data_IF_234952850674
#
_entry.id   IF_234952850674
#
_cell.length_a   1.000
_cell.length_b   1.000
_cell.length_c   1.000
_cell.angle_alpha   90.00
_cell.angle_beta   90.00
_cell.angle_gamma   90.00
#
_symmetry.space_group_name_H-M   'P 1'
#
loop_
_entity.id
_entity.type
_entity.pdbx_description
1 polymer ?
#
# COMPACT_ATOMS: atom_id res chain seq x y z
N UNK A 1 7.40 -27.47 -20.56
CA UNK A 1 6.28 -27.43 -20.63
C UNK A 1 4.89 -25.69 -20.72
N UNK A 2 4.06 -26.00 -21.53
CA UNK A 2 3.67 -24.49 -21.45
C UNK A 2 2.05 -24.99 -21.43
N UNK A 3 1.13 -24.12 -19.88
CA UNK A 3 0.12 -24.33 -19.94
C UNK A 3 -1.29 -22.89 -20.69
N UNK A 4 -1.94 -23.19 -21.13
CA UNK A 4 -3.14 -22.43 -21.82
C UNK A 4 -3.37 -21.73 -20.78
N UNK A 5 -3.77 -22.21 -19.59
CA UNK A 5 -4.34 -20.89 -18.36
C UNK A 5 -3.65 -21.51 -17.29
N UNK A 6 -4.12 -20.56 -16.23
CA UNK A 6 -3.32 -20.78 -14.84
C UNK A 6 -4.99 -20.34 -14.11
N UNK A 7 -5.38 -21.15 -13.23
CA UNK A 7 -6.62 -20.71 -11.79
C UNK A 7 -5.86 -20.72 -10.54
N UNK A 8 -5.86 -19.74 -9.88
CA UNK A 8 -4.93 -20.06 -8.48
C UNK A 8 -5.50 -19.49 -7.31
N UNK A 9 -5.64 -19.82 -6.36
CA UNK A 9 -6.31 -19.22 -4.82
C UNK A 9 -4.56 -19.60 -4.51
N UNK A 10 -3.73 -18.93 -4.30
CA UNK A 10 -2.90 -19.11 -4.06
C UNK A 10 -2.62 -18.74 -2.32
N UNK A 11 -1.74 -18.94 -1.65
CA UNK A 11 -1.51 -18.28 -0.12
C UNK A 11 -0.72 -17.01 -0.36
N UNK A 12 -1.24 -16.29 0.24
CA UNK A 12 -1.04 -14.96 0.31
C UNK A 12 0.12 -14.67 0.94
N UNK A 13 0.63 -14.89 1.84
CA UNK A 13 2.03 -14.49 2.92
C UNK A 13 1.86 -13.04 2.90
N UNK A 14 3.02 -12.44 4.01
CA UNK A 14 2.89 -11.34 4.54
C UNK A 14 2.82 -10.23 3.44
N UNK A 15 1.70 -9.68 3.68
CA UNK A 15 1.45 -8.91 2.16
C UNK A 15 0.75 -8.80 1.31
N UNK A 16 0.74 -10.18 0.87
CA UNK A 16 0.51 -10.49 -0.58
C UNK A 16 1.88 -10.71 -1.47
N UNK A 17 2.84 -11.23 -0.66
CA UNK A 17 4.56 -11.27 -1.20
C UNK A 17 4.46 -13.16 -1.37
N UNK A 18 4.02 -14.05 -1.10
CA UNK A 18 3.77 -15.08 -1.88
C UNK A 18 2.94 -15.12 -2.93
N UNK A 19 1.69 -14.91 -2.87
CA UNK A 19 0.85 -15.00 -4.32
C UNK A 19 1.56 -13.61 -5.02
N UNK A 20 2.54 -12.86 -4.90
CA UNK A 20 3.28 -12.15 -6.01
C UNK A 20 4.32 -12.75 -6.59
N UNK A 21 4.73 -14.05 -5.84
CA UNK A 21 5.66 -14.82 -6.31
C UNK A 21 5.06 -15.85 -6.96
N UNK A 22 4.11 -16.26 -6.85
CA UNK A 22 3.17 -17.25 -7.66
C UNK A 22 3.07 -16.59 -9.09
N UNK A 23 2.14 -14.91 -8.89
CA UNK A 23 1.98 -14.25 -10.33
C UNK A 23 3.18 -14.29 -11.14
N UNK A 24 4.09 -14.13 -10.61
CA UNK A 24 5.83 -14.07 -11.47
C UNK A 24 6.76 -15.25 -11.97
N UNK A 25 6.25 -16.53 -11.47
CA UNK A 25 6.34 -17.40 -11.43
C UNK A 25 5.56 -18.37 -12.41
N UNK A 26 4.16 -18.33 -12.34
CA UNK A 26 3.37 -18.74 -13.32
C UNK A 26 3.07 -17.77 -14.86
N UNK A 27 3.92 -16.77 -15.10
CA UNK A 27 3.77 -16.20 -16.29
C UNK A 27 5.27 -16.80 -17.13
N UNK A 28 5.79 -17.43 -16.18
CA UNK A 28 7.18 -18.19 -17.25
C UNK A 28 6.49 -19.96 -18.00
N UNK A 29 5.20 -19.80 -17.66
CA UNK A 29 4.52 -21.26 -17.94
C UNK A 29 3.41 -21.02 -18.62
N UNK A 30 2.36 -19.80 -18.72
CA UNK A 30 1.27 -19.26 -19.39
C UNK A 30 1.32 -17.96 -19.33
N UNK A 31 0.50 -17.14 -20.57
CA UNK A 31 -0.08 -15.97 -20.87
C UNK A 31 -0.88 -15.30 -20.29
N UNK A 32 -1.96 -16.70 -19.83
CA UNK A 32 -3.43 -16.50 -18.96
C UNK A 32 -3.01 -16.58 -17.67
N UNK A 33 -3.38 -16.33 -16.37
CA UNK A 33 -3.28 -16.26 -15.13
C UNK A 33 -4.85 -15.53 -14.97
N UNK A 34 -5.50 -16.45 -13.99
CA UNK A 34 -6.68 -15.86 -13.12
C UNK A 34 -6.64 -16.08 -11.96
N UNK A 35 -6.64 -15.38 -11.28
CA UNK A 35 -6.01 -15.71 -9.31
C UNK A 35 -6.72 -14.59 -8.66
N UNK A 36 -7.43 -15.35 -6.92
CA UNK A 36 -8.28 -14.62 -6.02
C UNK A 36 -6.75 -14.84 -5.77
N UNK A 37 -6.71 -12.98 -5.12
CA UNK A 37 -5.61 -12.01 -4.70
C UNK A 37 -6.00 -11.39 -3.71
N UNK A 38 -4.59 -11.16 -2.46
CA UNK A 38 -5.35 -9.83 -1.42
C UNK A 38 -5.67 -8.59 -2.23
N UNK A 39 -6.13 -8.16 -1.36
CA UNK A 39 -6.15 -6.47 -1.78
C UNK A 39 -5.14 -5.32 -1.62
N UNK A 40 -4.17 -6.12 -0.74
CA UNK A 40 -2.67 -5.82 -0.66
C UNK A 40 -1.99 -5.67 -2.23
N UNK A 41 -2.20 -6.40 -3.01
CA UNK A 41 -1.73 -6.62 -4.37
C UNK A 41 -1.99 -5.01 -4.90
N UNK A 42 -2.73 -4.67 -4.68
CA UNK A 42 -2.89 -3.34 -5.51
C UNK A 42 -2.35 -2.22 -4.88
N UNK A 43 -1.50 -2.24 -3.74
CA UNK A 43 -0.45 -1.39 -3.49
C UNK A 43 0.09 -1.15 -4.54
N UNK A 44 0.34 0.11 -4.84
CA UNK A 44 1.78 0.53 -5.68
C UNK A 44 3.17 -0.07 -4.91
N UNK A 45 3.48 -0.45 -4.12
CA UNK A 45 4.74 -1.17 -3.77
C UNK A 45 4.76 -2.49 -4.14
N UNK A 46 3.41 -2.97 -4.18
CA UNK A 46 2.94 -4.65 -4.55
C UNK A 46 3.10 -4.91 -6.12
N UNK A 47 2.50 -3.87 -6.73
CA UNK A 47 2.69 -4.17 -7.84
C UNK A 47 3.96 -3.81 -8.94
N UNK A 48 4.99 -2.84 -8.01
CA UNK A 48 6.51 -2.93 -8.16
C UNK A 48 6.92 -4.32 -8.00
N UNK A 49 6.35 -5.65 -7.31
CA UNK A 49 7.25 -6.83 -7.00
C UNK A 49 6.59 -7.73 -8.26
N UNK A 50 5.31 -7.19 -8.95
CA UNK A 50 5.34 -8.22 -9.98
C UNK A 50 6.32 -8.09 -11.50
N UNK A 51 6.01 -8.43 -12.40
CA UNK A 51 6.76 -8.75 -13.28
C UNK A 51 6.28 -7.60 -14.42
N UNK A 52 7.00 -6.57 -14.97
CA UNK A 52 6.85 -5.79 -15.73
C UNK A 52 5.64 -6.04 -17.08
N UNK A 53 6.23 -7.24 -17.85
CA UNK A 53 5.32 -7.27 -18.87
C UNK A 53 4.17 -8.29 -18.36
N UNK A 54 3.34 -8.77 -16.69
CA UNK A 54 1.84 -9.34 -16.76
C UNK A 54 1.12 -7.43 -16.37
N UNK A 55 0.19 -7.50 -17.37
CA UNK A 55 -1.16 -6.80 -17.44
C UNK A 55 -2.44 -6.90 -16.63
N UNK A 56 -2.80 -6.32 -16.07
CA UNK A 56 -4.21 -7.19 -15.38
C UNK A 56 -5.40 -6.31 -15.78
N UNK A 57 -5.91 -7.34 -17.06
CA UNK A 57 -7.09 -7.08 -17.65
C UNK A 57 -8.36 -6.97 -16.70
N UNK A 58 -8.55 -7.89 -15.78
CA UNK A 58 -9.73 -7.18 -15.02
C UNK A 58 -9.21 -7.69 -13.56
N UNK A 59 -9.84 -6.70 -12.61
CA UNK A 59 -9.98 -6.17 -10.85
C UNK A 59 -10.94 -6.05 -10.33
N UNK A 60 -11.75 -7.20 -9.79
CA UNK A 60 -12.91 -6.61 -9.29
C UNK A 60 -12.72 -7.63 -7.79
N UNK A 61 -13.45 -6.17 -7.08
CA UNK A 61 -13.29 -7.27 -5.74
C UNK A 61 -14.57 -8.24 -5.55
N UNK A 62 -13.71 -8.93 -4.81
CA UNK A 62 -14.69 -10.20 -4.14
C UNK A 62 -15.53 -9.79 -3.12
N UNK A 63 -16.53 -10.72 -2.91
CA UNK A 63 -18.16 -10.26 -1.45
C UNK A 63 -16.95 -10.50 -0.34
N UNK A 64 -17.19 -9.94 0.42
CA UNK A 64 -16.27 -9.39 1.91
C UNK A 64 -16.59 -10.99 2.86
N UNK A 65 -17.98 -11.28 2.26
CA UNK A 65 -18.34 -12.88 3.22
C UNK A 65 -17.58 -13.93 2.29
N UNK A 66 -16.62 -13.92 0.87
CA UNK A 66 -16.42 -14.75 0.31
C UNK A 66 -15.18 -15.54 1.13
N UNK A 67 -14.53 -15.20 2.00
CA UNK A 67 -13.47 -15.57 2.81
C UNK A 67 -13.65 -15.28 4.60
N UNK A 68 -13.56 -16.45 5.07
CA UNK A 68 -13.64 -16.35 6.83
C UNK A 68 -12.89 -15.35 7.26
N UNK A 69 -12.79 -14.71 8.20
CA UNK A 69 -11.80 -14.18 9.00
C UNK A 69 -11.45 -12.65 8.60
N UNK A 70 -12.21 -11.54 7.63
CA UNK A 70 -11.93 -10.81 7.37
C UNK A 70 -11.09 -10.59 6.24
N UNK A 71 -10.82 -11.48 5.62
CA UNK A 71 -9.93 -11.47 4.19
C UNK A 71 -10.63 -10.53 2.89
N UNK A 72 -10.33 -9.45 2.77
CA UNK A 72 -10.68 -8.85 1.89
C UNK A 72 -9.79 -9.31 0.61
N UNK A 73 -10.80 -10.23 -0.60
CA UNK A 73 -9.60 -10.88 -1.89
C UNK A 73 -10.47 -10.16 -2.95
N UNK A 74 -9.39 -10.05 -3.72
CA UNK A 74 -9.86 -9.79 -5.53
C UNK A 74 -9.58 -10.63 -6.25
N UNK A 75 -10.48 -10.42 -7.33
CA UNK A 75 -10.64 -11.52 -8.33
C UNK A 75 -9.84 -10.44 -9.69
N UNK A 76 -8.29 -11.03 -9.92
CA UNK A 76 -7.77 -10.74 -10.79
C UNK A 76 -7.54 -11.51 -12.33
N UNK A 77 -7.13 -11.50 -13.38
CA UNK A 77 -7.13 -11.96 -14.25
C UNK A 77 -5.76 -11.13 -15.22
N UNK A 78 -4.41 -11.71 -15.18
CA UNK A 78 -3.29 -11.40 -15.70
C UNK A 78 -2.72 -11.80 -17.02
N UNK A 79 -2.19 -11.03 -18.06
CA UNK A 79 -2.10 -11.36 -19.16
C UNK A 79 -0.63 -10.81 -19.38
N UNK A 80 0.40 -11.52 -20.17
CA UNK A 80 1.51 -11.56 -20.28
C UNK A 80 1.49 -10.68 -21.95
N UNK A 81 2.49 -9.65 -21.78
CA UNK A 81 2.27 -8.83 -23.16
C UNK A 81 3.63 -8.50 -23.31
N UNK A 82 3.95 -8.83 -24.62
CA UNK A 82 5.11 -8.31 -25.18
C UNK A 82 5.80 -6.49 -24.65
N UNK A 83 4.82 -5.83 -24.05
CA UNK A 83 5.33 -4.28 -23.48
C UNK A 83 5.04 -4.42 -22.15
N UNK A 84 6.37 -3.72 -21.41
CA UNK A 84 5.78 -3.23 -20.05
C UNK A 84 5.00 -2.49 -19.93
N UNK A 85 3.99 -2.51 -18.82
CA UNK A 85 3.17 -2.01 -18.30
C UNK A 85 3.38 -0.92 -17.79
N UNK A 86 4.67 0.08 -17.54
CA UNK A 86 5.37 0.85 -16.98
C UNK A 86 5.91 1.66 -17.89
N UNK A 87 5.51 2.72 -17.48
CA UNK A 87 6.15 3.78 -18.76
C UNK A 87 7.53 3.53 -19.49
N UNK A 88 7.69 4.09 -20.61
CA UNK A 88 8.77 4.48 -21.31
C UNK A 88 10.65 4.78 -20.30
N UNK A 89 10.96 3.96 -19.83
CA UNK A 89 12.10 4.53 -18.84
C UNK A 89 11.95 4.57 -17.20
N UNK A 90 10.67 4.47 -16.96
CA UNK A 90 10.31 4.52 -15.29
C UNK A 90 10.44 3.11 -15.10
N UNK A 91 10.57 1.79 -15.52
CA UNK A 91 10.92 0.60 -14.82
C UNK A 91 9.64 0.18 -13.70
N UNK A 92 8.96 0.98 -12.84
CA UNK A 92 8.20 0.66 -11.50
C UNK A 92 6.95 2.08 -11.81
N UNK A 93 6.41 1.86 -10.83
CA UNK A 93 5.58 3.00 -10.56
C UNK A 93 6.09 3.83 -9.57
N UNK A 94 6.11 5.10 -9.31
CA UNK A 94 6.82 6.02 -8.69
C UNK A 94 6.05 6.03 -7.30
N UNK A 95 6.96 6.17 -6.55
CA UNK A 95 7.00 5.87 -5.32
C UNK A 95 6.91 7.10 -4.44
N UNK A 96 6.33 7.60 -3.46
CA UNK A 96 6.84 8.83 -2.45
C UNK A 96 7.31 9.02 -1.76
N UNK A 97 8.67 9.26 -1.40
CA UNK A 97 8.93 9.06 0.12
C UNK A 97 9.63 10.47 1.05
N UNK A 98 9.57 11.38 0.14
CA UNK A 98 9.25 12.83 1.16
C UNK A 98 8.78 13.56 0.79
N UNK A 99 8.28 14.68 1.28
CA UNK A 99 7.17 15.76 1.28
C UNK A 99 7.34 16.80 1.56
N UNK A 100 7.43 18.16 1.21
CA UNK A 100 7.62 19.61 1.42
C UNK A 100 7.59 19.98 2.57
N UNK A 101 6.10 19.71 3.33
CA UNK A 101 5.80 20.00 4.53
C UNK A 101 6.16 19.30 5.43
N UNK A 102 7.35 18.35 5.55
CA UNK A 102 7.88 17.93 6.67
C UNK A 102 8.64 16.42 6.27
N UNK A 103 9.30 16.10 7.43
CA UNK A 103 10.52 14.97 7.29
C UNK A 103 10.06 13.96 7.86
N UNK A 104 10.64 12.63 7.46
CA UNK A 104 10.41 11.55 8.26
C UNK A 104 12.04 11.06 8.88
N UNK A 105 11.70 10.93 10.64
CA UNK A 105 12.78 11.42 11.35
C UNK A 105 13.33 9.95 11.56
N UNK A 106 14.79 9.52 11.06
CA UNK A 106 14.93 8.02 11.65
C UNK A 106 14.71 7.80 13.37
N UNK A 107 14.53 6.55 13.53
CA UNK A 107 14.24 6.34 14.71
C UNK A 107 14.55 6.61 15.85
N UNK A 108 16.46 7.45 15.65
CA UNK A 108 16.96 7.44 16.91
C UNK A 108 16.85 9.06 17.16
N UNK A 109 16.17 9.71 16.33
CA UNK A 109 15.74 11.12 16.10
C UNK A 109 14.59 11.30 16.77
N UNK A 110 14.05 10.41 17.19
CA UNK A 110 12.15 10.28 17.21
C UNK A 110 11.94 11.36 18.51
N UNK A 111 12.21 11.75 19.66
CA UNK A 111 11.92 12.52 20.19
C UNK A 111 12.24 14.53 19.75
N UNK A 112 12.39 14.49 18.60
CA UNK A 112 12.47 15.54 18.07
C UNK A 112 10.95 15.84 17.25
N UNK A 113 10.63 14.40 16.94
CA UNK A 113 9.54 15.04 16.55
C UNK A 113 7.93 15.38 17.05
N UNK A 114 7.49 15.98 16.03
CA UNK A 114 5.96 16.85 16.07
C UNK A 114 4.84 15.91 16.25
N UNK A 115 4.75 14.92 15.12
CA UNK A 115 3.73 14.22 15.49
C UNK A 115 4.13 12.67 15.05
N UNK A 116 3.31 11.44 15.71
CA UNK A 116 3.48 10.02 15.03
C UNK A 116 2.76 9.97 14.24
N UNK A 117 2.99 9.11 13.19
CA UNK A 117 1.81 8.24 12.30
C UNK A 117 2.08 6.72 12.18
N UNK A 118 1.61 5.96 12.99
CA UNK A 118 1.82 4.36 13.09
C UNK A 118 2.04 3.59 11.62
N UNK A 119 2.68 2.97 10.80
CA UNK A 119 2.92 2.22 9.99
C UNK A 119 2.12 0.89 9.89
N UNK A 120 3.06 0.11 10.97
CA UNK A 120 2.77 -1.38 10.51
C UNK A 120 1.94 -1.75 12.22
N UNK A 121 0.82 -3.09 11.99
CA UNK A 121 -0.03 -3.47 12.92
C UNK A 121 -1.23 -3.09 13.36
N UNK A 122 -2.12 -4.15 13.72
CA UNK A 122 -3.64 -3.35 13.62
C UNK A 122 -4.01 -2.07 14.84
N UNK A 123 -3.13 -2.16 16.01
CA UNK A 123 -3.00 -1.10 16.59
C UNK A 123 -2.75 0.30 16.49
N UNK A 124 -1.46 0.36 16.15
CA UNK A 124 -1.57 2.04 15.78
C UNK A 124 -1.07 1.84 14.26
N UNK A 125 -1.54 1.04 13.10
CA UNK A 125 -1.15 1.90 11.82
C UNK A 125 -1.96 3.29 11.07
N UNK A 126 -1.89 3.75 10.87
CA UNK A 126 -2.88 4.97 10.38
C UNK A 126 -3.04 5.76 11.24
N UNK A 127 -3.08 5.53 12.63
CA UNK A 127 -2.90 6.08 13.96
C UNK A 127 -2.17 7.70 14.34
N UNK A 128 -2.80 8.66 14.70
CA UNK A 128 -2.17 9.64 14.93
C UNK A 128 -1.99 10.09 16.13
N UNK A 129 -0.75 10.17 16.36
CA UNK A 129 -0.73 11.43 17.73
C UNK A 129 0.41 11.99 17.83
N UNK A 130 -0.08 13.45 18.29
CA UNK A 130 1.10 14.60 19.04
C UNK A 130 1.44 14.57 20.28
N UNK A 131 1.10 13.39 21.25
CA UNK A 131 1.84 12.97 22.60
C UNK A 131 2.05 12.00 22.55
N UNK A 132 3.06 11.73 23.77
CA UNK A 132 3.24 9.91 24.71
C UNK A 132 3.57 8.99 23.23
N UNK A 133 4.33 9.49 22.16
CA UNK A 133 4.69 8.23 20.88
C UNK A 133 5.61 8.07 20.83
N UNK A 134 6.96 8.51 21.70
CA UNK A 134 8.55 7.90 21.56
C UNK A 134 8.34 6.66 21.84
N UNK A 135 7.78 6.11 22.72
CA UNK A 135 8.07 4.73 23.36
C UNK A 135 7.43 3.50 22.42
N UNK A 136 6.86 3.82 20.79
CA UNK A 136 6.91 3.12 20.05
C UNK A 136 8.26 2.46 19.15
N UNK A 137 7.96 1.33 18.93
CA UNK A 137 9.34 0.56 17.90
C UNK A 137 9.32 1.45 16.29
N UNK A 138 10.56 0.26 16.40
CA UNK A 138 11.19 1.04 14.74
C UNK A 138 9.94 0.26 13.64
N UNK A 139 10.39 1.89 12.60
CA UNK A 139 9.10 0.98 11.48
C UNK A 139 7.93 1.68 11.83
N UNK A 140 7.96 2.62 12.40
CA UNK A 140 6.44 3.64 12.29
C UNK A 140 6.82 5.00 11.73
N UNK A 141 6.12 6.23 11.82
CA UNK A 141 6.46 7.08 11.43
C UNK A 141 6.76 8.16 12.41
N UNK A 142 8.03 8.69 12.48
CA UNK A 142 8.06 9.97 13.51
C UNK A 142 8.44 10.93 12.15
N UNK A 143 7.30 11.87 12.54
CA UNK A 143 7.89 13.28 11.77
C UNK A 143 7.96 14.43 12.19
N UNK A 144 8.87 15.35 11.56
CA UNK A 144 8.85 16.20 12.22
C UNK A 144 8.50 17.37 11.18
N UNK A 145 7.28 18.78 11.37
CA UNK A 145 6.73 19.44 10.39
C UNK A 145 7.48 20.39 9.84
N UNK A 146 7.19 21.46 8.95
CA UNK A 146 7.61 22.51 8.52
C UNK A 146 7.01 23.74 9.41
N UNK A 147 5.60 23.61 8.87
CA UNK A 147 4.44 24.46 9.42
C UNK A 147 3.22 23.86 10.47
N UNK A 148 3.48 24.06 12.16
CA UNK A 148 2.65 23.72 12.74
C UNK A 148 0.94 23.66 12.40
N UNK A 149 0.37 24.25 11.25
CA UNK A 149 -0.58 24.11 10.80
C UNK A 149 -0.78 22.23 10.12
N UNK A 150 0.45 21.85 9.54
CA UNK A 150 0.48 20.68 9.02
C UNK A 150 0.42 19.63 10.36
N UNK A 151 0.91 19.61 11.67
CA UNK A 151 0.26 18.89 13.25
C UNK A 151 -1.18 18.57 12.86
N UNK A 152 -2.14 20.09 12.03
CA UNK A 152 -3.50 20.26 12.83
C UNK A 152 -4.27 19.36 11.40
N UNK A 153 -3.40 19.60 9.98
CA UNK A 153 -4.03 18.56 8.99
C UNK A 153 -4.34 17.25 9.35
N UNK A 154 -3.03 16.67 9.86
CA UNK A 154 -2.36 15.68 10.09
C UNK A 154 -3.83 14.60 11.55
N UNK A 155 -4.13 15.74 11.93
CA UNK A 155 -5.18 15.10 13.05
C UNK A 155 -6.69 15.51 12.35
N UNK A 156 -6.57 16.39 11.70
CA UNK A 156 -7.86 16.57 10.95
C UNK A 156 -8.05 15.10 9.88
N UNK A 157 -7.09 14.32 9.07
CA UNK A 157 -6.95 13.33 8.59
C UNK A 157 -6.84 12.24 9.13
N UNK A 158 -6.62 12.08 10.29
CA UNK A 158 -6.27 10.58 10.94
C UNK A 158 -7.61 9.56 10.65
N UNK A 159 -8.55 9.93 10.31
CA UNK A 159 -9.82 8.98 10.03
C UNK A 159 -9.12 8.31 8.88
N UNK A 160 -8.74 9.43 7.99
CA UNK A 160 -8.50 8.81 6.25
C UNK A 160 -7.22 7.87 6.08
N UNK A 161 -6.34 8.03 7.23
CA UNK A 161 -5.24 7.44 7.36
C UNK A 161 -5.33 6.18 7.80
N UNK A 162 -6.48 5.73 8.65
CA UNK A 162 -7.00 5.13 9.52
C UNK A 162 -7.53 3.81 8.15
N UNK A 163 -8.39 4.77 7.48
CA UNK A 163 -9.31 3.99 6.27
C UNK A 163 -7.90 3.50 5.56
N UNK A 164 -6.81 4.16 4.77
CA UNK A 164 -6.19 4.15 4.00
C UNK A 164 -5.07 2.69 4.60
N UNK A 165 -4.98 2.81 6.00
CA UNK A 165 -4.16 1.71 6.46
C UNK A 165 -4.45 0.26 6.78
N UNK A 166 -6.11 0.12 6.96
CA UNK A 166 -6.89 -1.13 6.63
C UNK A 166 -7.45 -1.46 5.40
N UNK A 167 -6.95 -1.16 3.94
CA UNK A 167 -6.76 -1.54 2.70
C UNK A 167 -5.66 -2.69 2.34
N UNK A 168 -5.71 -3.50 3.23
CA UNK A 168 -5.14 -4.92 2.88
C UNK A 168 -5.64 -5.68 4.01
N UNK A 169 -4.96 -6.95 3.73
CA UNK A 169 -5.39 -7.94 4.82
C UNK A 169 -4.49 -8.37 6.11
N UNK A 170 -4.95 -9.07 6.64
CA UNK A 170 -4.05 -9.07 7.64
C UNK A 170 -3.65 -7.95 8.70
N UNK A 171 -2.56 -7.64 9.06
CA UNK A 171 -1.74 -6.86 9.65
C UNK A 171 -2.19 -5.26 8.69
N UNK A 172 -2.65 -4.19 9.70
CA UNK A 172 -2.54 -3.23 8.86
C UNK A 172 -1.34 -2.56 8.39
N UNK A 173 -1.11 -1.96 7.79
CA UNK A 173 -0.05 -1.31 6.50
C UNK A 173 0.12 0.19 5.80
N UNK A 174 0.56 0.99 6.47
CA UNK A 174 0.70 2.46 5.87
C UNK A 174 1.88 3.03 5.74
N UNK A 175 2.35 2.15 4.47
CA UNK A 175 4.13 3.14 4.06
C UNK A 175 3.80 5.04 4.06
N UNK A 176 5.36 5.31 3.83
CA UNK A 176 5.71 5.92 3.57
C UNK A 176 4.90 7.13 2.46
N UNK A 177 4.85 6.07 1.32
CA UNK A 177 3.63 6.32 0.20
C UNK A 177 2.27 6.74 0.33
N UNK A 178 1.89 5.64 0.97
CA UNK A 178 0.54 5.58 1.36
C UNK A 178 0.38 6.77 2.53
N UNK A 179 0.97 7.12 3.42
CA UNK A 179 0.88 8.44 3.65
C UNK A 179 0.72 9.78 3.03
N UNK A 180 1.97 10.06 2.10
CA UNK A 180 2.19 10.86 2.00
C UNK A 180 0.93 11.20 0.66
N UNK A 181 0.16 10.26 -0.09
CA UNK A 181 -0.37 10.14 -1.06
C UNK A 181 -1.86 10.72 -0.73
N UNK A 182 -2.16 9.83 0.72
CA UNK A 182 -3.13 10.50 1.31
C UNK A 182 -3.34 11.72 1.99
N UNK A 183 -2.51 11.58 2.41
CA UNK A 183 -2.17 13.50 3.07
C UNK A 183 -2.37 14.49 1.75
N UNK A 184 -1.61 13.96 0.58
CA UNK A 184 -1.85 15.07 -0.91
C UNK A 184 -3.73 15.25 -0.93
N UNK A 185 -3.92 14.17 -1.63
CA UNK A 185 -5.19 13.60 -1.63
C UNK A 185 -6.20 14.59 -0.46
N UNK A 186 -6.39 14.63 0.55
CA UNK A 186 -6.96 14.86 1.65
C UNK A 186 -6.92 16.83 1.68
N UNK A 187 -5.96 16.91 1.74
CA UNK A 187 -5.61 18.35 0.85
C UNK A 187 -6.32 18.91 -0.03
N UNK A 188 -6.22 18.01 -1.13
CA UNK A 188 -6.48 18.52 -2.65
C UNK A 188 -8.04 18.41 -2.30
N UNK A 189 -8.65 17.95 -1.64
CA UNK A 189 -10.53 17.72 -1.30
C UNK A 189 -10.52 18.83 -0.49
N UNK A 190 -10.12 18.92 0.60
CA UNK A 190 -10.57 20.07 1.40
C UNK A 190 -10.19 21.28 0.97
N UNK A 191 -9.86 21.77 -0.01
CA UNK A 191 -8.97 23.05 -0.52
C UNK A 191 -9.65 23.29 -2.24
N UNK A 192 -10.13 22.18 -2.96
CA UNK A 192 -11.11 21.89 -3.93
C UNK A 192 -12.40 22.13 -3.86
N UNK A 193 -12.76 22.18 -2.37
CA UNK A 193 -14.10 22.28 -2.82
C UNK A 193 -14.44 23.60 -2.05
N UNK A 194 -13.78 24.75 -2.54
CA UNK A 194 -13.72 25.81 -2.50
C UNK A 194 -14.54 26.10 -4.27
#
# INVERSE_FOLDING_TARGET
MRFSLAIINPPYGVGGNLAIRFLNKLSEHTDDIRAVLPTSVRKPSSLNKIVGHLHCDVDEDLDPSTFPGGISAVKQYWKVKNTSRFAIGVGEIPMMREHPDFEFLPYERREEADVFVGEYGCGPSGRVKTENFTHYAKGHHFIKVRDPKVVDNMVEFADKFREAAGQCNGRYHFGKNDLISTYIKCIEERDGKE
#
